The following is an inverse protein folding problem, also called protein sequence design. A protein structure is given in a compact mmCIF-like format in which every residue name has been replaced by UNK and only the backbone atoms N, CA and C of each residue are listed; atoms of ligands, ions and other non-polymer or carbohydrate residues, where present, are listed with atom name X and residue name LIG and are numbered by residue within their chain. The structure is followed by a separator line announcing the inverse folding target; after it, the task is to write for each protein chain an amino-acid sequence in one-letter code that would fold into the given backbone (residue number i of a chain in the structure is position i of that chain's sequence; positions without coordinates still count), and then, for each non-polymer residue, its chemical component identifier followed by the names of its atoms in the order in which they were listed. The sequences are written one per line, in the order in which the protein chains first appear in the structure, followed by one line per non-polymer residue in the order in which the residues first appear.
data_IF_721882744215
#
_entry.id   IF_721882744215
#
_cell.length_a   1.000
_cell.length_b   1.000
_cell.length_c   1.000
_cell.angle_alpha   90.00
_cell.angle_beta   90.00
_cell.angle_gamma   90.00
#
_symmetry.space_group_name_H-M   'P 1'
#
loop_
_entity.id
_entity.type
_entity.pdbx_description
1 polymer ?
#
# COMPACT_ATOMS: atom_id res chain seq x y z
N UNK A 1 35.58 55.51 12.46
CA UNK A 1 34.84 54.73 11.36
C UNK A 1 35.65 52.95 11.46
N UNK A 2 36.79 53.11 11.98
CA UNK A 2 37.28 51.39 12.21
C UNK A 2 36.71 50.56 12.99
N UNK A 3 36.12 50.71 13.85
CA UNK A 3 35.27 49.81 14.88
C UNK A 3 33.74 49.67 14.30
N UNK A 4 33.11 49.97 13.03
CA UNK A 4 32.21 49.45 12.88
C UNK A 4 32.43 48.46 11.72
N UNK A 5 33.57 48.37 11.56
CA UNK A 5 34.03 47.67 9.51
C UNK A 5 34.42 46.33 10.46
N UNK A 6 35.14 46.32 11.73
CA UNK A 6 35.41 44.71 12.57
C UNK A 6 34.24 43.85 12.86
N UNK A 7 32.75 44.96 13.36
CA UNK A 7 32.00 43.81 13.63
C UNK A 7 31.34 43.32 12.40
N UNK A 8 31.04 44.11 11.48
CA UNK A 8 30.37 43.40 10.37
C UNK A 8 31.00 42.39 9.79
N UNK A 9 32.50 42.15 9.97
CA UNK A 9 33.03 40.84 9.00
C UNK A 9 33.20 39.94 9.97
N UNK A 10 32.69 39.86 11.94
CA UNK A 10 32.56 38.86 12.57
C UNK A 10 31.16 38.38 12.59
N UNK A 11 29.95 39.51 11.96
CA UNK A 11 28.98 38.79 11.63
C UNK A 11 28.04 37.71 10.52
N UNK A 12 29.44 38.42 9.94
CA UNK A 12 29.25 37.71 8.08
C UNK A 12 30.44 36.14 8.33
N UNK A 13 30.87 36.10 9.43
CA UNK A 13 31.66 34.61 9.71
C UNK A 13 30.82 33.66 10.12
N UNK A 14 29.46 33.92 10.56
CA UNK A 14 28.62 33.17 11.48
C UNK A 14 27.92 33.07 10.82
N UNK A 15 27.66 32.94 9.57
CA UNK A 15 26.44 32.43 9.52
C UNK A 15 26.56 31.59 7.67
N UNK A 16 28.52 30.80 7.87
CA UNK A 16 29.07 30.24 7.04
C UNK A 16 29.25 28.06 7.21
N UNK A 17 28.36 28.36 8.66
CA UNK A 17 28.18 26.67 9.02
C UNK A 17 26.98 26.56 9.37
N UNK A 18 26.15 26.21 8.31
CA UNK A 18 24.89 25.53 8.61
C UNK A 18 25.29 23.85 7.51
N UNK A 19 26.28 23.14 8.25
CA UNK A 19 26.33 21.69 8.02
C UNK A 19 25.38 21.19 7.47
N UNK A 20 24.78 21.11 6.18
CA UNK A 20 23.73 20.44 5.87
C UNK A 20 24.16 18.73 6.16
N UNK A 21 23.39 18.24 7.16
CA UNK A 21 23.86 16.78 7.21
C UNK A 21 23.59 16.27 5.91
N UNK A 22 23.44 15.96 5.05
CA UNK A 22 23.07 15.35 4.23
C UNK A 22 23.06 14.21 4.57
N UNK A 23 21.54 13.42 4.80
CA UNK A 23 21.66 11.97 5.27
C UNK A 23 22.34 10.98 3.73
N UNK A 24 23.48 10.34 4.19
CA UNK A 24 24.17 9.75 3.22
C UNK A 24 23.77 8.37 3.20
N UNK A 25 23.14 7.91 1.96
CA UNK A 25 22.01 7.00 1.31
C UNK A 25 22.99 6.07 1.66
N UNK A 26 22.50 4.75 1.99
CA UNK A 26 23.50 3.55 2.49
C UNK A 26 23.03 2.45 0.61
N UNK A 27 24.32 2.54 0.10
CA UNK A 27 23.94 1.12 -0.61
C UNK A 27 24.30 -0.01 -0.10
N UNK A 28 23.44 -0.59 -1.14
CA UNK A 28 23.37 -2.78 -0.67
C UNK A 28 24.70 -3.13 -1.31
N UNK A 29 25.13 -3.80 -0.01
CA UNK A 29 26.39 -5.03 -0.18
C UNK A 29 26.50 -6.03 -1.01
N UNK A 30 25.32 -6.01 -1.51
CA UNK A 30 24.82 -7.76 -2.01
C UNK A 30 25.21 -8.65 -0.65
N UNK A 31 25.08 -8.94 0.29
CA UNK A 31 25.17 -9.59 1.57
C UNK A 31 23.33 -10.46 1.70
N UNK A 32 23.37 -10.65 1.94
CA UNK A 32 21.32 -11.22 1.99
C UNK A 32 21.45 -11.79 3.16
N UNK A 33 20.50 -11.12 4.34
CA UNK A 33 20.05 -11.56 5.74
C UNK A 33 19.05 -11.73 6.03
N UNK A 34 18.40 -12.30 7.18
CA UNK A 34 16.84 -12.28 8.05
C UNK A 34 16.58 -12.12 9.12
N UNK A 35 16.39 -11.70 9.31
CA UNK A 35 15.77 -11.05 11.17
C UNK A 35 14.17 -11.59 10.86
N UNK A 36 13.91 -12.15 12.23
CA UNK A 36 12.43 -12.42 12.48
C UNK A 36 12.69 -11.52 13.70
N UNK A 37 11.71 -10.74 14.07
CA UNK A 37 11.48 -10.02 14.75
C UNK A 37 10.27 -10.29 15.72
N UNK A 38 10.48 -9.74 16.88
CA UNK A 38 9.68 -9.89 18.23
C UNK A 38 8.30 -8.56 17.71
N UNK A 39 7.01 -9.06 17.81
CA UNK A 39 5.97 -8.00 17.16
C UNK A 39 5.19 -8.20 18.49
N UNK A 40 4.18 -7.19 18.94
CA UNK A 40 3.18 -7.50 19.70
C UNK A 40 1.99 -7.81 19.17
N UNK A 41 0.91 -7.89 19.75
CA UNK A 41 -0.51 -8.58 18.69
C UNK A 41 -0.97 -6.82 17.83
N UNK A 42 -0.99 -7.14 16.28
CA UNK A 42 -1.99 -6.14 16.16
C UNK A 42 -2.81 -7.03 14.44
N UNK A 43 -3.64 -6.27 14.66
CA UNK A 43 -5.01 -6.45 13.12
C UNK A 43 -4.98 -5.35 12.76
N UNK A 44 -4.19 -4.18 12.15
CA UNK A 44 -3.94 -3.50 10.81
C UNK A 44 -2.26 -3.61 10.61
N UNK A 45 -2.16 -3.74 9.61
CA UNK A 45 -0.22 -3.47 8.69
C UNK A 45 -0.28 -2.24 8.07
N UNK A 46 0.87 -1.68 8.14
CA UNK A 46 1.41 -0.56 7.37
C UNK A 46 2.73 -0.53 7.12
N UNK A 47 2.68 -0.70 5.11
CA UNK A 47 4.19 -0.94 4.69
C UNK A 47 4.06 0.35 3.74
N UNK A 48 5.46 0.83 3.88
CA UNK A 48 6.13 1.90 3.24
C UNK A 48 7.62 1.92 2.71
N UNK A 49 7.59 2.44 1.56
CA UNK A 49 8.93 2.01 0.79
C UNK A 49 8.55 1.43 0.08
N UNK A 50 9.78 0.22 -0.83
CA UNK A 50 9.98 -0.38 -1.97
C UNK A 50 9.88 -2.24 -1.12
N UNK A 51 9.24 -2.24 -0.74
CA UNK A 51 8.99 -3.58 -0.09
C UNK A 51 8.04 -4.44 -1.24
N UNK A 52 8.72 -6.04 -0.81
CA UNK A 52 8.08 -7.05 -1.30
C UNK A 52 7.41 -7.75 -0.11
N UNK A 53 5.94 -8.13 -0.09
CA UNK A 53 5.32 -8.47 0.79
C UNK A 53 4.72 -9.78 0.72
N UNK A 54 5.10 -10.68 2.01
CA UNK A 54 3.80 -11.92 2.19
C UNK A 54 3.54 -11.77 2.75
N UNK A 55 2.01 -11.69 2.83
CA UNK A 55 1.07 -11.64 3.72
C UNK A 55 0.53 -13.12 3.95
N UNK A 56 0.45 -13.58 4.96
CA UNK A 56 -0.22 -15.13 5.07
C UNK A 56 -1.20 -14.81 6.56
N UNK A 57 -2.49 -14.84 6.63
CA UNK A 57 -3.21 -15.37 7.84
C UNK A 57 -2.98 -16.15 8.89
N UNK A 58 -2.70 -16.53 9.86
CA UNK A 58 -2.15 -17.80 10.97
C UNK A 58 -2.60 -17.71 12.15
N UNK A 59 -2.36 -18.39 13.02
CA UNK A 59 -2.95 -18.61 14.08
C UNK A 59 -1.64 -17.72 15.42
N UNK A 60 -0.59 -16.94 15.08
CA UNK A 60 -0.11 -16.13 15.47
C UNK A 60 0.41 -14.99 14.74
N UNK A 61 0.78 -13.77 15.17
CA UNK A 61 1.40 -12.97 14.96
C UNK A 61 2.69 -12.94 14.78
N UNK A 62 2.98 -12.35 13.31
CA UNK A 62 4.90 -13.02 13.11
C UNK A 62 5.40 -11.56 11.87
N UNK A 63 6.63 -11.38 12.36
CA UNK A 63 7.33 -10.90 11.27
C UNK A 63 8.40 -11.36 11.09
N UNK A 64 9.00 -11.67 9.64
CA UNK A 64 10.32 -12.16 8.94
C UNK A 64 10.87 -10.77 8.15
N UNK A 65 11.80 -10.37 8.22
CA UNK A 65 12.53 -9.61 7.43
C UNK A 65 13.81 -10.48 6.65
N UNK A 66 13.97 -9.77 5.37
CA UNK A 66 14.77 -10.21 4.55
C UNK A 66 15.94 -9.13 3.65
N UNK A 67 16.44 -8.57 3.84
CA UNK A 67 17.47 -7.35 3.20
C UNK A 67 18.53 -7.79 3.15
N UNK A 68 19.59 -7.25 2.55
CA UNK A 68 21.04 -7.11 2.92
C UNK A 68 21.29 -6.36 4.27
N UNK A 69 22.62 -7.24 4.79
CA UNK A 69 23.66 -6.82 6.15
C UNK A 69 23.46 -5.88 6.95
N UNK A 70 23.98 -4.73 5.42
CA UNK A 70 23.81 -3.36 5.69
C UNK A 70 22.70 -2.32 5.64
N UNK A 71 21.73 -2.58 5.16
CA UNK A 71 20.43 -2.47 4.46
C UNK A 71 19.30 -2.48 5.93
N UNK A 72 19.36 -3.82 6.63
CA UNK A 72 18.69 -4.62 7.65
C UNK A 72 18.42 -3.58 8.85
N UNK A 73 19.48 -2.74 9.61
CA UNK A 73 19.22 -1.59 10.44
C UNK A 73 18.32 -0.29 10.59
N UNK A 74 18.21 -0.42 8.91
CA UNK A 74 17.94 0.68 8.52
C UNK A 74 16.03 0.43 7.99
N UNK A 75 16.18 -0.61 8.45
CA UNK A 75 14.08 -1.02 8.36
C UNK A 75 13.46 -1.14 9.64
N UNK A 76 12.75 0.10 9.65
CA UNK A 76 12.50 0.40 11.34
C UNK A 76 11.26 -0.46 11.24
N UNK A 77 10.13 -1.11 12.21
CA UNK A 77 9.33 -2.10 12.31
C UNK A 77 8.69 -1.80 13.94
N UNK A 78 7.49 -1.29 14.09
CA UNK A 78 6.72 -1.26 15.27
C UNK A 78 5.43 -1.71 15.40
N UNK A 79 4.66 -1.68 16.43
CA UNK A 79 3.31 -2.13 16.82
C UNK A 79 3.16 -0.43 17.71
N UNK A 80 2.32 -0.09 17.11
CA UNK A 80 1.31 1.17 17.55
C UNK A 80 0.26 1.21 17.58
N UNK A 81 -1.18 1.39 18.26
CA UNK A 81 -2.08 1.40 18.25
C UNK A 81 -2.62 -0.33 17.53
N UNK A 82 -2.31 -0.91 17.70
CA UNK A 82 -2.53 -2.30 16.87
C UNK A 82 -2.32 -2.36 15.34
N UNK A 83 -1.67 -1.70 14.96
CA UNK A 83 -0.92 -1.12 13.65
C UNK A 83 0.54 -1.91 14.01
N UNK A 84 0.85 -2.64 12.72
CA UNK A 84 2.33 -3.58 12.31
C UNK A 84 2.41 -2.70 11.50
N UNK A 85 3.29 -1.33 11.51
CA UNK A 85 3.89 -0.39 10.98
C UNK A 85 5.84 -0.76 10.20
N UNK A 86 6.04 -0.75 8.99
CA UNK A 86 6.94 -1.01 8.16
C UNK A 86 7.36 -0.21 7.54
N UNK A 87 8.56 0.36 7.80
CA UNK A 87 9.11 1.47 7.06
C UNK A 87 10.56 1.26 6.69
N UNK A 88 11.17 2.06 5.92
CA UNK A 88 12.72 3.04 5.95
C UNK A 88 12.56 3.80 6.39
N UNK A 89 13.78 4.11 6.78
CA UNK A 89 14.44 5.68 7.15
C UNK A 89 13.95 6.65 5.56
N UNK A 90 13.74 8.04 5.84
CA UNK A 90 13.38 8.62 4.30
C UNK A 90 15.62 8.72 3.72
N UNK A 91 15.05 8.35 2.52
CA UNK A 91 16.51 8.46 1.87
C UNK A 91 17.70 7.76 2.32
N UNK A 92 17.27 7.05 3.12
CA UNK A 92 18.82 5.95 3.62
C UNK A 92 19.35 5.35 2.86
N UNK A 93 18.16 4.13 2.25
CA UNK A 93 18.36 3.46 1.35
C UNK A 93 18.72 3.82 -0.27
N UNK A 94 19.63 3.47 -1.36
CA UNK A 94 20.06 3.38 -2.43
C UNK A 94 20.43 1.52 -3.36
N UNK A 95 20.03 1.69 -4.45
CA UNK A 95 20.03 0.51 -5.00
C UNK A 95 19.93 -0.82 -3.96
N UNK A 96 19.03 -1.25 -3.30
CA UNK A 96 19.01 -2.11 -2.47
C UNK A 96 18.52 -3.65 -3.50
N UNK A 97 19.38 -4.43 -3.33
CA UNK A 97 18.50 -5.89 -4.35
C UNK A 97 17.36 -6.30 -3.79
N UNK A 98 16.97 -6.40 -2.59
CA UNK A 98 16.00 -7.12 -2.05
C UNK A 98 15.17 -6.23 -0.73
N UNK A 99 14.24 -6.03 -0.43
CA UNK A 99 13.17 -5.91 0.79
C UNK A 99 11.77 -6.42 0.73
N UNK A 100 12.26 -7.49 1.36
CA UNK A 100 10.95 -8.65 2.00
C UNK A 100 10.84 -8.59 3.35
N UNK A 101 9.53 -8.48 3.44
CA UNK A 101 8.83 -8.73 4.57
C UNK A 101 7.28 -10.03 4.75
N UNK A 102 7.75 -10.90 5.37
CA UNK A 102 7.28 -11.95 5.89
C UNK A 102 6.31 -11.77 6.68
N UNK A 103 4.47 -11.35 7.22
CA UNK A 103 3.95 -10.82 7.56
C UNK A 103 2.75 -12.09 7.70
N UNK A 104 2.80 -12.91 9.19
CA UNK A 104 1.59 -13.32 9.69
C UNK A 104 0.45 -12.69 10.40
N UNK A 105 -0.66 -13.02 10.14
CA UNK A 105 -1.46 -11.61 11.44
C UNK A 105 -2.66 -12.69 11.61
N UNK A 106 -3.55 -12.45 12.37
CA UNK A 106 -4.43 -13.92 13.28
C UNK A 106 -5.61 -13.05 12.10
N UNK A 107 -6.27 -11.93 12.68
CA UNK A 107 -6.99 -10.99 12.36
C UNK A 107 -6.45 -9.57 11.41
N UNK A 108 -7.32 -9.56 10.32
CA UNK A 108 -6.74 -8.53 9.32
C UNK A 108 -8.04 -7.38 9.21
N UNK A 109 -7.66 -6.16 9.81
CA UNK A 109 -8.65 -5.54 9.66
C UNK A 109 -8.36 -4.28 8.51
N UNK A 110 -7.11 -3.61 8.28
CA UNK A 110 -6.54 -3.01 7.47
C UNK A 110 -5.43 -3.24 7.12
N UNK A 111 -5.30 -2.65 5.52
CA UNK A 111 -4.27 -2.69 4.98
C UNK A 111 -3.66 -1.66 4.49
N UNK A 112 -2.85 -0.72 5.00
CA UNK A 112 -2.44 0.30 3.97
C UNK A 112 -0.91 0.44 3.85
N UNK A 113 -0.90 0.63 2.41
CA UNK A 113 0.87 0.39 1.39
C UNK A 113 1.04 1.67 0.59
N UNK A 114 2.18 2.59 0.99
CA UNK A 114 2.66 3.44 0.30
C UNK A 114 3.78 3.88 0.01
N UNK A 115 3.88 3.56 -1.27
CA UNK A 115 5.51 3.81 -2.21
C UNK A 115 5.39 2.82 -3.35
N UNK A 116 6.14 2.15 -3.58
CA UNK A 116 6.51 0.99 -4.45
C UNK A 116 6.23 -0.38 -4.00
N UNK A 117 5.62 -0.86 -3.21
CA UNK A 117 5.13 -2.14 -2.97
C UNK A 117 4.04 -3.42 -4.04
N UNK A 118 5.08 -4.55 -3.75
CA UNK A 118 4.44 -5.91 -4.39
C UNK A 118 3.86 -6.47 -3.53
N UNK A 119 2.58 -6.49 -3.07
CA UNK A 119 2.13 -7.67 -1.58
C UNK A 119 1.59 -8.76 -2.52
N UNK A 120 1.57 -10.33 -1.87
CA UNK A 120 1.02 -10.96 -2.20
C UNK A 120 0.43 -11.96 -1.31
N UNK A 121 -1.08 -12.14 -1.01
CA UNK A 121 -1.44 -13.15 0.29
C UNK A 121 -0.93 -14.58 -0.21
N UNK A 122 -0.46 -15.39 1.19
CA UNK A 122 -0.51 -16.75 0.26
C UNK A 122 -1.41 -17.54 1.04
N UNK A 123 -2.53 -17.33 1.43
CA UNK A 123 -3.85 -17.97 1.57
C UNK A 123 -4.89 -16.84 1.71
N UNK A 124 -6.14 -17.50 1.49
CA UNK A 124 -7.43 -16.97 1.39
C UNK A 124 -7.11 -15.65 2.63
N UNK A 125 -7.67 -14.56 2.95
CA UNK A 125 -7.77 -13.78 4.22
C UNK A 125 -9.16 -14.02 4.57
N UNK A 126 -9.50 -13.96 5.59
CA UNK A 126 -10.67 -14.35 6.09
C UNK A 126 -11.15 -13.31 7.00
N UNK A 127 -12.31 -12.40 7.10
CA UNK A 127 -12.53 -11.72 7.88
C UNK A 127 -14.56 -10.90 8.36
N UNK A 128 -14.69 -10.01 8.78
CA UNK A 128 -16.21 -9.84 8.86
C UNK A 128 -15.72 -8.47 7.81
N UNK A 129 -14.79 -7.34 8.09
CA UNK A 129 -14.53 -6.08 7.24
C UNK A 129 -13.27 -5.90 6.91
N UNK A 130 -12.70 -5.79 5.95
CA UNK A 130 -11.47 -5.03 5.60
C UNK A 130 -11.11 -4.35 5.11
N UNK A 131 -10.27 -3.01 5.58
CA UNK A 131 -9.65 -2.15 4.59
C UNK A 131 -8.58 -1.94 4.17
N UNK A 132 -8.81 -1.26 2.87
CA UNK A 132 -7.37 -1.26 1.85
C UNK A 132 -7.13 0.27 1.65
N UNK A 133 -6.07 0.57 1.96
CA UNK A 133 -5.69 1.63 1.55
C UNK A 133 -4.47 1.94 0.55
N UNK A 134 -4.32 2.55 -0.43
CA UNK A 134 -3.30 2.29 -1.51
C UNK A 134 -3.12 3.04 -2.14
N UNK A 135 -1.30 3.76 -2.02
CA UNK A 135 -0.76 5.31 -2.26
C UNK A 135 0.34 5.12 -2.73
N UNK A 136 0.52 5.01 -4.73
CA UNK A 136 1.44 5.02 -5.32
C UNK A 136 1.80 3.90 -6.48
N UNK A 137 3.03 3.17 -6.62
CA UNK A 137 3.36 1.98 -7.49
C UNK A 137 3.10 0.94 -6.77
N UNK A 138 1.46 0.19 -6.99
CA UNK A 138 1.62 -0.75 -5.83
C UNK A 138 0.73 -1.76 -7.04
N UNK A 139 1.91 -3.15 -6.85
CA UNK A 139 0.96 -4.08 -7.14
C UNK A 139 0.48 -5.13 -5.84
N UNK A 140 -0.22 -5.64 -5.98
CA UNK A 140 -1.40 -6.38 -4.94
C UNK A 140 -1.94 -7.57 -5.45
N UNK A 141 -1.66 -8.98 -4.56
CA UNK A 141 -3.27 -9.78 -5.46
C UNK A 141 -3.36 -10.31 -3.76
N UNK A 142 -4.66 -10.46 -3.08
CA UNK A 142 -5.22 -10.81 -2.83
C UNK A 142 -6.06 -12.06 -2.71
N UNK A 143 -5.99 -13.02 -2.19
CA UNK A 143 -7.46 -14.08 -1.93
C UNK A 143 -8.24 -13.12 -0.57
N UNK A 144 -9.81 -13.49 -0.52
CA UNK A 144 -10.25 -13.02 0.81
C UNK A 144 -12.28 -13.33 0.75
N UNK A 145 -12.11 -13.74 1.57
CA UNK A 145 -13.45 -14.34 2.35
C UNK A 145 -13.74 -13.69 3.46
N UNK A 146 -14.52 -11.87 2.98
CA UNK A 146 -14.92 -10.90 3.89
C UNK A 146 -16.47 -11.17 3.51
N UNK A 147 -17.34 -10.33 4.98
CA UNK A 147 -18.58 -9.87 4.51
C UNK A 147 -18.46 -8.41 3.80
N UNK A 148 -17.45 -7.40 4.36
CA UNK A 148 -16.97 -5.92 3.91
C UNK A 148 -16.01 -5.56 3.52
N UNK A 149 -15.68 -4.99 2.41
CA UNK A 149 -14.55 -4.73 1.87
C UNK A 149 -14.39 -3.05 1.23
N UNK A 150 -13.75 -2.27 1.91
CA UNK A 150 -13.35 -1.20 1.81
C UNK A 150 -12.55 -0.28 1.18
N UNK A 151 -11.72 -0.25 -0.06
CA UNK A 151 -10.53 -0.03 -1.04
C UNK A 151 -10.48 1.18 -1.86
N UNK A 152 -9.70 2.18 -1.05
CA UNK A 152 -9.28 3.45 -1.30
C UNK A 152 -8.11 3.16 -2.22
N UNK A 153 -7.77 3.79 -3.38
CA UNK A 153 -6.66 3.46 -4.41
C UNK A 153 -5.96 4.45 -5.11
N UNK A 154 -5.13 4.62 -5.25
CA UNK A 154 -4.48 6.12 -5.73
C UNK A 154 -2.86 5.83 -6.71
N UNK A 155 -3.28 6.51 -7.37
CA UNK A 155 -1.58 6.70 -8.47
C UNK A 155 -1.74 5.56 -9.11
N UNK A 156 -0.51 5.20 -9.34
CA UNK A 156 -0.49 3.73 -10.43
C UNK A 156 -0.07 2.62 -9.60
N UNK A 157 -1.54 2.36 -9.54
CA UNK A 157 -1.68 0.65 -9.02
C UNK A 157 -2.54 -0.22 -9.67
N UNK A 158 -1.90 -1.29 -8.99
CA UNK A 158 -2.28 -2.80 -10.28
C UNK A 158 -3.40 -3.76 -8.87
N UNK A 159 -4.82 -3.94 -8.74
CA UNK A 159 -4.99 -4.73 -7.59
C UNK A 159 -5.32 -6.25 -8.22
N UNK A 160 -5.21 -7.78 -7.51
CA UNK A 160 -5.84 -8.64 -8.54
C UNK A 160 -6.68 -8.95 -6.77
N UNK A 161 -7.75 -9.21 -7.11
CA UNK A 161 -8.95 -10.00 -6.21
C UNK A 161 -9.36 -11.08 -6.11
N UNK A 162 -9.62 -12.33 -5.46
CA UNK A 162 -10.21 -13.47 -5.81
C UNK A 162 -10.84 -13.57 -4.48
N UNK A 163 -11.64 -14.61 -4.51
CA UNK A 163 -12.69 -14.89 -3.37
C UNK A 163 -14.01 -14.79 -3.14
N UNK A 164 -14.90 -14.09 -2.06
CA UNK A 164 -15.56 -13.64 -1.79
C UNK A 164 -15.72 -12.44 -0.88
N UNK A 165 -16.52 -11.20 -1.30
CA UNK A 165 -17.11 -10.13 -0.30
C UNK A 165 -18.31 -9.78 -0.74
N UNK A 166 -19.14 -9.85 0.12
CA UNK A 166 -20.51 -9.68 0.11
C UNK A 166 -20.76 -7.95 -0.92
N UNK A 167 -20.36 -7.31 0.18
CA UNK A 167 -20.50 -5.63 0.62
C UNK A 167 -18.65 -4.95 -0.15
N UNK A 168 -19.17 -4.31 -1.26
CA UNK A 168 -17.43 -3.85 -1.59
C UNK A 168 -17.72 -2.34 -1.84
N UNK A 169 -17.02 -1.60 -1.60
CA UNK A 169 -16.93 -0.17 -1.85
C UNK A 169 -15.73 0.01 -2.21
N UNK A 170 -15.54 0.89 -3.45
CA UNK A 170 -14.20 1.14 -4.19
C UNK A 170 -13.93 2.86 -4.79
N UNK A 171 -13.07 2.86 -3.87
CA UNK A 171 -12.89 4.54 -4.56
C UNK A 171 -11.07 4.22 -5.54
N UNK A 172 -11.24 4.82 -6.63
CA UNK A 172 -10.07 4.63 -7.81
C UNK A 172 -9.91 6.03 -7.91
N UNK A 173 -8.40 6.58 -8.07
CA UNK A 173 -8.00 7.91 -8.38
C UNK A 173 -7.01 7.33 -9.46
N UNK A 174 -6.53 8.34 -10.35
CA UNK A 174 -5.30 7.99 -11.05
C UNK A 174 -5.39 7.25 -12.38
N UNK A 175 -4.13 6.25 -12.34
CA UNK A 175 -3.88 4.98 -13.09
C UNK A 175 -4.24 3.91 -12.95
N UNK A 176 -5.29 3.63 -12.00
CA UNK A 176 -5.67 2.07 -11.47
C UNK A 176 -6.34 1.06 -12.00
N UNK A 177 -5.32 -0.31 -12.02
CA UNK A 177 -6.15 -0.98 -12.86
C UNK A 177 -6.07 -2.07 -11.45
N UNK A 178 -8.04 -2.55 -11.59
CA UNK A 178 -8.39 -3.34 -10.63
C UNK A 178 -8.62 -4.55 -11.45
N UNK A 179 -8.67 -6.25 -11.29
CA UNK A 179 -8.88 -7.44 -11.39
C UNK A 179 -9.82 -7.95 -10.75
N UNK A 180 -10.96 -8.45 -10.57
CA UNK A 180 -11.74 -8.78 -9.78
C UNK A 180 -13.08 -9.73 -10.28
N UNK A 181 -12.89 -9.74 -11.17
CA UNK A 181 -13.30 -11.07 -11.68
C UNK A 181 -13.53 -12.41 -11.07
N UNK A 182 -12.61 -12.83 -10.59
CA UNK A 182 -12.96 -13.56 -9.25
C UNK A 182 -13.11 -13.13 -8.23
N UNK A 183 -13.31 -12.49 -7.88
CA UNK A 183 -13.91 -12.00 -6.68
C UNK A 183 -15.31 -11.66 -6.19
N UNK A 184 -16.23 -13.09 -5.99
CA UNK A 184 -17.75 -12.62 -6.06
C UNK A 184 -18.16 -12.06 -4.84
N UNK A 185 -19.00 -11.24 -5.54
CA UNK A 185 -19.96 -9.65 -5.05
C UNK A 185 -21.05 -9.77 -5.14
N UNK A 186 -22.26 -9.60 -3.91
CA UNK A 186 -23.42 -8.95 -3.84
C UNK A 186 -23.63 -7.69 -4.47
N UNK A 187 -23.27 -6.77 -3.80
CA UNK A 187 -23.39 -5.69 -3.83
C UNK A 187 -22.16 -4.74 -4.19
N UNK A 188 -21.68 -3.97 -4.73
CA UNK A 188 -20.72 -3.30 -5.03
C UNK A 188 -20.79 -1.84 -5.70
N UNK A 189 -20.40 -0.54 -4.79
CA UNK A 189 -20.24 0.70 -5.25
C UNK A 189 -18.69 1.11 -5.57
N UNK A 190 -18.76 2.04 -6.64
CA UNK A 190 -17.39 2.11 -7.39
C UNK A 190 -17.42 3.33 -7.72
N UNK A 191 -16.49 4.47 -7.19
CA UNK A 191 -16.24 6.07 -7.37
C UNK A 191 -15.14 5.53 -8.20
N UNK A 192 -15.01 6.09 -9.38
CA UNK A 192 -13.76 5.92 -10.54
C UNK A 192 -13.36 7.33 -11.19
N UNK A 193 -12.24 7.66 -11.05
CA UNK A 193 -11.61 9.00 -11.61
C UNK A 193 -9.83 9.11 -12.42
N UNK A 194 -10.32 9.63 -13.57
CA UNK A 194 -8.92 9.70 -13.65
C UNK A 194 -8.72 8.40 -14.97
N UNK A 195 -7.64 7.96 -15.40
CA UNK A 195 -7.85 6.12 -16.33
C UNK A 195 -7.90 5.13 -15.53
N UNK A 196 -8.79 4.66 -14.59
CA UNK A 196 -9.12 3.60 -14.00
C UNK A 196 -9.68 2.69 -15.10
N UNK A 197 -9.44 1.84 -14.59
CA UNK A 197 -9.65 0.44 -15.20
C UNK A 197 -10.09 -1.05 -14.04
N UNK A 198 -11.43 -1.14 -14.05
CA UNK A 198 -11.93 -2.36 -12.97
C UNK A 198 -12.72 -3.47 -13.82
N UNK A 199 -12.58 -4.13 -13.56
CA UNK A 199 -13.04 -5.75 -13.74
C UNK A 199 -13.69 -6.28 -12.96
N UNK A 200 -14.82 -6.56 -12.63
CA UNK A 200 -15.63 -6.77 -11.28
C UNK A 200 -16.97 -7.86 -11.51
N UNK A 201 -17.22 -8.95 -10.66
CA UNK A 201 -18.12 -9.28 -10.84
C UNK A 201 -19.30 -9.85 -9.45
N UNK A 202 -20.46 -9.12 -10.05
CA UNK A 202 -21.53 -8.58 -9.35
C UNK A 202 -22.38 -9.25 -9.17
N UNK A 203 -23.54 -9.81 -8.65
CA UNK A 203 -24.50 -10.61 -8.54
C UNK A 203 -26.00 -9.62 -8.78
N UNK A 204 -26.03 -9.19 -7.44
CA UNK A 204 -27.12 -8.02 -7.30
C UNK A 204 -27.41 -6.73 -7.80
N UNK A 205 -26.56 -5.98 -7.28
CA UNK A 205 -26.37 -4.45 -7.30
C UNK A 205 -25.23 -4.28 -7.94
N UNK A 206 -24.87 -3.37 -9.04
CA UNK A 206 -23.86 -2.29 -9.00
C UNK A 206 -23.60 -0.77 -9.39
N UNK A 207 -23.57 -0.08 -8.54
CA UNK A 207 -23.24 1.29 -8.84
C UNK A 207 -22.16 1.76 -9.08
N UNK A 208 -21.82 2.98 -10.06
CA UNK A 208 -20.25 3.57 -10.51
C UNK A 208 -20.85 4.85 -10.91
N UNK A 209 -20.33 5.28 -10.01
CA UNK A 209 -19.87 6.98 -10.92
C UNK A 209 -18.34 7.01 -11.07
N UNK A 210 -18.31 7.31 -12.58
CA UNK A 210 -17.31 7.16 -13.02
C UNK A 210 -17.01 8.79 -14.10
N UNK A 211 -16.04 9.35 -13.60
CA UNK A 211 -15.30 10.48 -14.18
C UNK A 211 -14.09 10.42 -15.47
N UNK A 212 -13.81 10.69 -15.84
CA UNK A 212 -12.75 11.07 -16.93
C UNK A 212 -13.35 10.00 -17.93
N UNK A 213 -11.88 8.95 -18.03
CA UNK A 213 -11.96 8.28 -19.24
C UNK A 213 -11.78 6.68 -18.43
N UNK A 214 -11.91 6.58 -16.99
CA UNK A 214 -12.81 5.18 -16.39
C UNK A 214 -13.63 4.36 -17.03
N UNK A 215 -13.26 3.09 -16.75
CA UNK A 215 -13.92 2.26 -17.65
C UNK A 215 -13.74 0.82 -16.90
N UNK A 216 -15.22 0.12 -16.70
CA UNK A 216 -15.49 -0.47 -15.72
C UNK A 216 -16.43 -1.86 -16.65
N UNK A 217 -15.79 -2.84 -16.85
CA UNK A 217 -16.36 -4.55 -17.18
C UNK A 217 -16.30 -5.35 -16.38
N UNK A 218 -17.92 -5.77 -16.17
CA UNK A 218 -18.35 -6.45 -15.14
C UNK A 218 -19.55 -7.58 -15.34
N UNK A 219 -18.89 -8.66 -15.02
CA UNK A 219 -19.56 -10.02 -14.88
C UNK A 219 -20.69 -10.11 -13.99
N UNK A 220 -21.69 -11.25 -14.39
CA UNK A 220 -23.20 -10.59 -13.84
C UNK A 220 -24.28 -10.39 -14.35
N UNK A 221 -25.31 -10.47 -13.84
CA UNK A 221 -26.60 -9.67 -13.82
C UNK A 221 -27.43 -9.01 -12.83
N UNK A 222 -26.05 -7.93 -12.46
CA UNK A 222 -26.70 -6.86 -10.99
C UNK A 222 -27.92 -6.16 -12.13
N UNK A 223 -28.45 -5.35 -11.06
CA UNK A 223 -28.99 -4.32 -11.37
C UNK A 223 -27.98 -2.91 -11.05
N UNK A 224 -27.85 -2.54 -12.67
CA UNK A 224 -26.87 -1.53 -12.67
C UNK A 224 -27.75 0.08 -12.51
N UNK A 225 -26.42 0.97 -11.71
CA UNK A 225 -26.83 2.24 -12.00
C UNK A 225 -25.71 2.83 -11.83
N UNK A 226 -25.40 3.53 -13.06
CA UNK A 226 -24.65 4.16 -13.34
C UNK A 226 -24.50 5.76 -13.57
N UNK A 227 -23.43 6.40 -12.84
CA UNK A 227 -23.84 8.03 -13.13
C UNK A 227 -21.98 9.06 -13.71
N UNK A 228 -22.23 9.92 -14.51
CA UNK A 228 -20.92 10.16 -14.88
C UNK A 228 -20.28 10.03 -16.79
N UNK A 229 -19.24 10.26 -17.20
CA UNK A 229 -18.74 10.08 -18.37
C UNK A 229 -17.98 8.92 -18.41
N UNK A 230 -17.12 8.14 -17.54
CA UNK A 230 -16.85 6.47 -17.71
C UNK A 230 -17.52 5.73 -18.70
N UNK A 231 -17.10 4.44 -19.02
CA UNK A 231 -17.78 3.64 -19.69
C UNK A 231 -18.06 2.78 -19.04
N UNK A 232 -19.24 1.96 -18.71
CA UNK A 232 -19.88 1.20 -17.89
C UNK A 232 -20.43 -0.11 -18.62
N UNK A 233 -19.99 -1.34 -18.93
CA UNK A 233 -20.15 -2.27 -19.77
C UNK A 233 -20.66 -3.89 -19.48
N UNK A 234 -21.06 -4.85 -19.40
CA UNK A 234 -21.19 -6.12 -19.13
C UNK A 234 -20.26 -6.97 -20.44
N UNK A 235 -19.50 -8.13 -19.74
CA UNK A 235 -18.55 -9.13 -20.56
C UNK A 235 -19.41 -10.22 -20.00
#
# INVERSE_FOLDING_TARGET
MEKTFSFLLLLLALVGVAAQAQAQSVEGNGKMTTQTRSVGSFDKVRVSGGFEVELTQGAKEGLKLEAEENIMPLIESTVENGTLVIKTKPNSIRNAKRLKAYITVRDLKALELAGGIKLTSTNTINGSALKLDFAGGIDVTLALQVKSLDADMAGGTKVTLSGRAETVKLDLAGATELKALDLKTDYLSLDAAGASRAEVNVAKELSVDAAGIARVDYKGSPKVKHSGMGRVRPI
#
